data_IF_002050242839
#
_entry.id   IF_002050242839
#
_cell.length_a   1.000
_cell.length_b   1.000
_cell.length_c   1.000
_cell.angle_alpha   90.00
_cell.angle_beta   90.00
_cell.angle_gamma   90.00
#
_symmetry.space_group_name_H-M   'P 1'
#
loop_
_entity.id
_entity.type
_entity.pdbx_description
1 polymer ?
#
# COMPACT_ATOMS: atom_id res chain seq x y z
N UNK A 1 24.82 -46.28 18.02
CA UNK A 1 24.37 -46.26 16.92
C UNK A 1 23.39 -44.35 16.85
N UNK A 2 23.86 -43.34 15.77
CA UNK A 2 23.16 -42.23 15.47
C UNK A 2 22.25 -42.48 14.58
N UNK A 3 20.78 -42.62 14.94
CA UNK A 3 19.79 -42.22 14.31
C UNK A 3 19.82 -40.96 12.98
N UNK A 4 20.38 -41.03 11.62
CA UNK A 4 20.36 -40.24 10.81
C UNK A 4 18.55 -39.60 10.87
N UNK A 5 18.36 -38.48 11.28
CA UNK A 5 17.40 -37.43 11.25
C UNK A 5 16.57 -37.29 9.71
N UNK A 6 16.23 -37.90 8.99
CA UNK A 6 15.69 -37.43 7.44
C UNK A 6 15.61 -35.80 7.63
N UNK A 7 16.08 -35.34 5.94
CA UNK A 7 16.21 -34.10 5.78
C UNK A 7 14.24 -33.60 5.77
N UNK A 8 13.72 -32.42 6.85
CA UNK A 8 12.63 -32.05 6.26
C UNK A 8 12.29 -31.68 5.14
N UNK A 9 11.12 -32.37 4.43
CA UNK A 9 11.16 -31.70 3.21
C UNK A 9 10.56 -30.37 2.99
N UNK A 10 11.31 -29.77 1.57
CA UNK A 10 11.56 -28.77 1.73
C UNK A 10 10.25 -27.84 1.00
N UNK A 11 9.15 -26.98 1.89
CA UNK A 11 7.95 -26.13 1.41
C UNK A 11 8.66 -25.71 -0.13
N UNK A 12 7.58 -25.80 -1.06
CA UNK A 12 7.54 -25.19 -2.29
C UNK A 12 8.11 -23.58 -2.04
N UNK A 13 9.14 -23.33 -2.97
CA UNK A 13 9.76 -22.06 -3.07
C UNK A 13 8.53 -21.01 -3.47
N UNK A 14 8.42 -20.04 -2.25
CA UNK A 14 7.72 -19.00 -2.50
C UNK A 14 7.91 -18.43 -3.75
N UNK A 15 6.30 -17.94 -4.27
CA UNK A 15 6.15 -17.11 -5.43
C UNK A 15 7.42 -15.98 -5.64
N UNK A 16 8.16 -15.59 -6.29
CA UNK A 16 8.48 -14.05 -6.04
C UNK A 16 6.89 -12.84 -6.28
N UNK A 17 7.63 -11.90 -5.50
CA UNK A 17 6.73 -10.84 -5.05
C UNK A 17 6.23 -9.96 -6.63
N UNK A 18 7.06 -9.95 -7.77
CA UNK A 18 6.77 -9.32 -8.40
C UNK A 18 5.96 -10.12 -9.68
N UNK A 19 5.69 -11.50 -9.08
CA UNK A 19 4.46 -12.22 -10.10
C UNK A 19 3.20 -12.35 -9.51
N UNK A 20 3.11 -11.91 -8.49
CA UNK A 20 1.99 -12.06 -7.48
C UNK A 20 0.98 -10.40 -8.05
N UNK A 21 -0.54 -10.36 -8.12
CA UNK A 21 -1.03 -9.99 -8.76
C UNK A 21 -1.18 -8.80 -7.65
N UNK A 22 -1.26 -9.39 -6.28
CA UNK A 22 -1.53 -8.10 -5.20
C UNK A 22 -0.04 -7.63 -5.16
N UNK A 23 0.85 -7.76 -5.62
CA UNK A 23 1.97 -6.02 -5.73
C UNK A 23 1.26 -5.34 -6.96
N UNK A 24 0.03 -5.14 -7.75
CA UNK A 24 -0.35 -3.96 -8.34
C UNK A 24 -1.62 -3.41 -7.00
N UNK A 25 -1.77 -4.18 -6.37
CA UNK A 25 -2.32 -3.33 -4.84
C UNK A 25 -2.15 -2.63 -4.14
N UNK A 26 -1.16 -2.99 -4.17
CA UNK A 26 0.38 -2.10 -2.97
C UNK A 26 0.92 -0.70 -3.97
N UNK A 27 1.13 -1.10 -4.77
CA UNK A 27 1.71 0.38 -5.79
C UNK A 27 0.00 0.85 -5.71
N UNK A 28 -0.93 0.21 -6.29
CA UNK A 28 -2.27 1.37 -6.34
C UNK A 28 -2.66 2.18 -4.80
N UNK A 29 -2.33 1.96 -4.07
CA UNK A 29 -2.68 2.58 -2.73
C UNK A 29 -1.30 3.22 -2.24
N UNK A 30 -0.47 3.08 -3.05
CA UNK A 30 0.55 4.30 -2.67
C UNK A 30 0.61 5.71 -3.33
N UNK A 31 -0.40 5.02 -4.45
CA UNK A 31 -0.59 5.55 -5.60
C UNK A 31 -1.85 7.17 -4.87
N UNK A 32 -2.58 6.18 -4.60
CA UNK A 32 -4.12 6.33 -3.62
C UNK A 32 -4.09 7.56 -2.77
N UNK A 33 -3.12 6.92 -1.64
CA UNK A 33 -2.64 7.93 -1.00
C UNK A 33 -1.94 9.19 -1.70
N UNK A 34 -1.24 9.27 -2.04
CA UNK A 34 -0.63 10.32 -3.28
C UNK A 34 -1.55 11.09 -3.61
N UNK A 35 -2.22 10.76 -4.26
CA UNK A 35 -3.84 11.09 -4.99
C UNK A 35 -4.35 12.04 -3.64
N UNK A 36 -4.91 11.66 -2.34
CA UNK A 36 -5.60 11.96 -1.25
C UNK A 36 -4.64 13.52 -0.85
N UNK A 37 -3.56 13.82 -1.23
CA UNK A 37 -2.87 14.40 -0.62
C UNK A 37 -3.53 16.05 -1.77
N UNK A 38 -3.89 16.08 -2.90
CA UNK A 38 -3.94 16.70 -4.23
C UNK A 38 -2.58 17.03 -4.71
N UNK A 39 -1.50 16.67 -4.45
CA UNK A 39 -0.01 16.79 -4.80
C UNK A 39 -0.51 16.29 -5.77
N UNK A 40 0.73 16.45 -7.16
CA UNK A 40 0.69 15.48 -8.50
C UNK A 40 2.69 15.36 -8.00
N UNK A 41 2.23 14.10 -8.97
CA UNK A 41 4.01 13.44 -8.85
C UNK A 41 5.22 14.15 -8.53
N UNK A 42 5.45 15.51 -9.29
CA UNK A 42 6.35 16.55 -8.78
C UNK A 42 6.56 17.21 -7.59
N UNK A 43 5.35 17.43 -7.26
CA UNK A 43 4.69 18.49 -5.69
C UNK A 43 5.22 17.36 -4.68
N UNK A 44 4.22 15.99 -4.69
CA UNK A 44 4.22 14.93 -3.51
C UNK A 44 6.60 14.59 -3.71
N UNK A 45 7.29 14.82 -5.11
CA UNK A 45 8.28 14.39 -4.83
C UNK A 45 9.11 15.20 -4.38
N UNK A 46 8.82 16.62 -3.84
CA UNK A 46 9.51 17.45 -3.85
C UNK A 46 9.75 17.68 -2.12
N UNK A 47 7.98 17.56 -1.69
CA UNK A 47 7.69 17.06 -0.11
C UNK A 47 8.58 15.61 0.48
N UNK A 48 8.79 14.54 -0.22
CA UNK A 48 9.70 13.54 0.09
C UNK A 48 11.71 14.31 -0.06
N UNK A 49 11.94 15.35 -0.76
CA UNK A 49 13.04 15.19 -1.40
C UNK A 49 13.49 14.39 -1.90
N UNK A 50 12.60 14.15 -3.09
CA UNK A 50 13.20 12.83 -3.97
C UNK A 50 12.84 13.16 -5.36
N UNK A 51 12.56 12.87 -6.69
CA UNK A 51 13.09 12.93 -7.67
C UNK A 51 11.31 12.60 -8.31
N UNK A 52 10.32 13.33 -9.20
CA UNK A 52 9.64 13.22 -9.53
C UNK A 52 9.38 11.78 -10.58
N UNK A 53 10.82 11.51 -11.37
CA UNK A 53 11.57 10.24 -11.73
C UNK A 53 11.32 8.55 -10.75
N UNK A 54 11.81 9.04 -9.52
CA UNK A 54 11.50 8.25 -8.09
C UNK A 54 9.83 8.15 -8.10
N UNK A 55 9.06 9.20 -8.04
CA UNK A 55 7.99 8.96 -7.49
C UNK A 55 7.03 7.89 -8.67
N UNK A 56 7.61 8.25 -9.76
CA UNK A 56 6.83 7.62 -10.77
C UNK A 56 7.16 6.23 -11.29
N UNK A 57 8.20 5.97 -10.36
CA UNK A 57 9.24 4.19 -10.64
C UNK A 57 8.84 3.56 -9.73
N UNK A 58 8.66 4.12 -8.26
CA UNK A 58 7.96 3.73 -7.12
C UNK A 58 6.06 3.37 -7.43
N UNK A 59 5.67 4.40 -7.80
CA UNK A 59 3.95 3.96 -7.91
C UNK A 59 4.40 2.86 -9.19
N UNK A 60 5.03 2.37 -9.97
CA UNK A 60 4.82 1.57 -11.07
C UNK A 60 5.37 0.51 -10.46
N UNK A 61 6.21 0.03 -9.11
CA UNK A 61 7.16 -0.93 -9.20
C UNK A 61 8.52 -1.46 -9.79
N UNK A 62 8.70 -0.29 -10.49
CA UNK A 62 10.31 -0.11 -10.87
C UNK A 62 10.99 -0.20 -10.09
N UNK A 63 10.62 0.97 -9.15
CA UNK A 63 12.13 1.27 -7.84
C UNK A 63 10.69 0.14 -6.62
N UNK A 64 11.55 -0.51 -5.82
CA UNK A 64 10.49 -1.29 -4.64
C UNK A 64 11.07 -0.22 -3.73
N UNK A 65 10.28 0.16 -2.50
CA UNK A 65 10.41 0.84 -1.52
C UNK A 65 10.68 -0.46 -0.36
N UNK A 66 12.08 0.09 0.33
CA UNK A 66 12.12 -0.45 1.57
C UNK A 66 10.99 -0.27 2.43
N UNK A 67 11.21 -1.05 4.05
CA UNK A 67 10.23 -0.48 5.26
C UNK A 67 10.76 1.21 5.79
N UNK A 68 11.78 1.63 6.00
CA UNK A 68 11.76 3.14 5.76
C UNK A 68 11.21 4.06 4.93
N UNK A 69 11.45 4.08 3.28
CA UNK A 69 11.13 4.10 2.52
C UNK A 69 9.71 4.51 2.22
N UNK A 70 8.54 3.14 2.59
CA UNK A 70 7.61 3.22 2.49
C UNK A 70 6.86 3.77 3.64
N UNK A 71 7.82 4.19 5.17
CA UNK A 71 7.67 5.27 6.02
C UNK A 71 6.98 6.43 5.84
N UNK A 72 8.49 6.66 5.36
CA UNK A 72 8.77 8.14 5.01
C UNK A 72 7.15 8.54 3.41
N UNK A 73 7.15 7.44 2.98
CA UNK A 73 6.16 7.66 1.98
C UNK A 73 4.70 7.66 2.33
N UNK A 74 3.96 7.09 3.49
CA UNK A 74 2.77 7.13 3.86
C UNK A 74 3.01 8.70 4.59
N UNK A 75 3.70 9.09 5.64
CA UNK A 75 3.99 9.72 6.21
C UNK A 75 3.93 11.41 5.16
N UNK A 76 4.43 11.76 4.57
CA UNK A 76 4.59 12.64 3.42
C UNK A 76 3.10 12.59 2.98
N UNK A 77 2.27 11.21 3.29
CA UNK A 77 0.63 11.64 2.72
C UNK A 77 -0.32 11.94 3.79
N UNK A 78 0.32 12.25 4.79
CA UNK A 78 -0.55 12.29 6.23
C UNK A 78 -0.99 11.21 6.92
N UNK A 79 -0.56 10.14 6.36
CA UNK A 79 -0.83 8.77 7.06
C UNK A 79 0.18 8.10 7.27
N UNK A 80 -0.23 6.65 8.05
CA UNK A 80 0.37 5.65 8.75
C UNK A 80 0.46 4.72 8.34
N UNK A 81 1.69 3.45 7.97
CA UNK A 81 1.77 2.39 7.63
C UNK A 81 0.94 1.51 8.52
N UNK A 82 -0.25 1.91 9.02
CA UNK A 82 -1.43 1.17 9.54
C UNK A 82 -3.01 1.20 8.56
N UNK A 83 -2.61 2.44 8.50
CA UNK A 83 -3.37 3.11 7.27
C UNK A 83 -3.32 2.46 5.65
N UNK A 84 -1.74 2.62 5.11
CA UNK A 84 -1.70 1.92 4.22
C UNK A 84 -1.80 0.16 4.27
N UNK A 85 -1.88 -0.42 5.60
CA UNK A 85 -1.84 -2.08 5.10
C UNK A 85 -3.13 -2.07 5.60
N UNK A 86 -4.67 -1.28 5.59
CA UNK A 86 -5.95 -1.62 6.14
C UNK A 86 -6.40 -1.26 5.07
N UNK A 87 -5.65 -0.55 4.08
CA UNK A 87 -6.56 -0.09 2.63
C UNK A 87 -6.02 -1.18 2.07
N UNK A 88 -4.82 -1.89 1.88
CA UNK A 88 -4.52 -3.45 0.73
C UNK A 88 -5.23 -4.06 1.37
N UNK A 89 -5.44 -4.27 2.60
CA UNK A 89 -6.13 -5.92 3.26
C UNK A 89 -7.68 -5.69 3.19
N UNK A 90 -8.48 -4.06 2.47
CA UNK A 90 -9.87 -4.27 2.43
C UNK A 90 -9.85 -4.30 0.63
N UNK A 91 -8.83 -4.74 -0.03
CA UNK A 91 -8.90 -4.62 -1.79
C UNK A 91 -8.20 -5.73 -1.66
N UNK A 92 -7.54 -6.49 -1.07
CA UNK A 92 -7.31 -7.70 -1.51
C UNK A 92 -8.26 -9.18 -0.30
N UNK A 93 -9.01 -8.81 0.42
CA UNK A 93 -9.98 -9.31 0.97
C UNK A 93 -11.29 -9.74 -0.25
N UNK A 94 -11.37 -10.95 -0.62
CA UNK A 94 -12.36 -11.71 -1.46
C UNK A 94 -14.27 -11.18 -0.41
N UNK A 95 -14.34 -10.17 -1.50
CA UNK A 95 -15.86 -9.65 -1.23
C UNK A 95 -16.78 -10.78 -0.60
N UNK A 96 -16.67 -11.81 0.21
CA UNK A 96 -17.62 -12.66 0.48
C UNK A 96 -19.16 -11.49 0.92
N UNK A 97 -19.93 -11.44 0.36
CA UNK A 97 -20.76 -10.10 0.68
C UNK A 97 -21.97 -9.69 1.80
N UNK A 98 -21.40 -8.74 2.01
CA UNK A 98 -22.18 -7.53 2.70
C UNK A 98 -22.24 -5.77 2.49
N UNK A 99 -23.20 -5.73 2.14
CA UNK A 99 -23.07 -3.81 1.93
C UNK A 99 -23.31 -3.30 2.60
N UNK A 100 -21.88 -2.32 3.20
CA UNK A 100 -21.92 -1.45 4.10
C UNK A 100 -22.41 -0.21 3.84
N UNK A 101 -23.46 -0.35 4.52
CA UNK A 101 -23.90 1.20 4.66
C UNK A 101 -22.66 2.58 5.07
N UNK A 102 -22.41 3.39 4.78
CA UNK A 102 -21.78 4.50 5.01
C UNK A 102 -23.11 5.43 5.35
N UNK A 103 -23.46 5.50 7.02
CA UNK A 103 -24.51 6.44 6.83
C UNK A 103 -23.26 7.93 7.09
N UNK A 104 -24.07 9.16 6.70
CA UNK A 104 -23.81 10.41 7.18
C UNK A 104 -25.06 11.37 6.74
N UNK A 105 -25.81 11.34 7.93
CA UNK A 105 -26.87 12.71 8.27
C UNK A 105 -25.79 12.75 9.53
N UNK A 106 -25.49 14.31 9.43
CA UNK A 106 -26.05 15.45 9.14
C UNK A 106 -26.15 16.51 9.72
N UNK A 107 -25.26 17.34 9.81
CA UNK A 107 -25.11 18.93 10.44
C UNK A 107 -25.48 20.00 9.38
N UNK A 108 -26.22 20.59 8.55
CA UNK A 108 -26.49 21.83 9.28
C UNK A 108 -26.34 22.95 9.60
N UNK A 109 -26.09 24.08 9.12
CA UNK A 109 -26.25 25.29 8.86
C UNK A 109 -27.22 26.10 7.69
N UNK A 110 -28.26 26.49 8.13
CA UNK A 110 -29.06 28.37 7.67
C UNK A 110 -28.11 29.27 8.32
N UNK A 111 -27.84 30.39 7.68
CA UNK A 111 -27.97 31.46 7.74
C UNK A 111 -28.42 32.47 6.39
N UNK A 112 -29.46 32.85 5.90
CA UNK A 112 -30.31 33.91 5.88
C UNK A 112 -29.79 34.73 4.77
#
# INVERSE_FOLDING_TARGET
MVQAMAPKPRAPAAQKSLYRPELQVFLGVLRTLRERTELNQTDFAQRLGRSQTYVSAAERGAVRLDGLQLMDWVRACDADLREWADLIESQLTPVAGKPSKSKNAGVGKKHK
#
